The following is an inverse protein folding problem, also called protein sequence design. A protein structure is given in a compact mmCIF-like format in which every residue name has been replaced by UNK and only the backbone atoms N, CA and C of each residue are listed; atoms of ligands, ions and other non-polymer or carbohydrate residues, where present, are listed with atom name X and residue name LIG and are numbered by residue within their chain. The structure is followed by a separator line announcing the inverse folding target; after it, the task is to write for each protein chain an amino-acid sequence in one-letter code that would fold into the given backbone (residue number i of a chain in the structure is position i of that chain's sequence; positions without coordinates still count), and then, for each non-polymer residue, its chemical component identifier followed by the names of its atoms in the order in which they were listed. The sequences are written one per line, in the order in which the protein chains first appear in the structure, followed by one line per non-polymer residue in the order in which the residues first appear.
data_IF_466036510774
#
_entry.id   IF_466036510774
#
_cell.length_a   1.000
_cell.length_b   1.000
_cell.length_c   1.000
_cell.angle_alpha   90.00
_cell.angle_beta   90.00
_cell.angle_gamma   90.00
#
_symmetry.space_group_name_H-M   'P 1'
#
loop_
_entity.id
_entity.type
_entity.pdbx_description
1 polymer ?
#
# COMPACT_ATOMS: atom_id res chain seq x y z
N UNK A 1 -7.12 13.38 -1.00
CA UNK A 1 -8.19 13.20 0.67
C UNK A 1 -8.68 11.85 0.24
N UNK A 2 -8.92 10.67 0.86
CA UNK A 2 -9.62 9.47 0.78
C UNK A 2 -10.42 9.68 2.36
N UNK A 3 -11.87 8.85 1.09
CA UNK A 3 -13.18 9.49 2.21
C UNK A 3 -14.32 8.27 1.50
N UNK A 4 -13.42 7.35 0.18
CA UNK A 4 -14.04 5.66 -0.28
C UNK A 4 -13.00 4.80 -0.37
N UNK A 5 -13.28 3.79 -0.94
CA UNK A 5 -12.75 2.55 -1.56
C UNK A 5 -12.04 2.73 -2.88
N UNK A 6 -13.09 3.67 -3.56
CA UNK A 6 -12.50 4.01 -4.70
C UNK A 6 -11.73 4.88 -4.91
N UNK A 7 -11.30 5.87 -3.71
CA UNK A 7 -10.40 6.95 -3.89
C UNK A 7 -8.97 6.62 -3.06
N UNK A 8 -9.34 5.71 -1.73
CA UNK A 8 -7.91 4.93 -1.55
C UNK A 8 -7.24 4.11 -2.91
N UNK A 9 -8.11 3.61 -3.31
CA UNK A 9 -7.52 2.36 -4.73
C UNK A 9 -7.10 3.25 -5.98
N UNK A 10 -7.60 4.27 -6.01
CA UNK A 10 -7.10 5.14 -7.23
C UNK A 10 -6.02 5.47 -7.23
N UNK A 11 -5.46 6.63 -5.27
CA UNK A 11 -4.16 6.84 -4.85
C UNK A 11 -3.43 5.75 -5.54
N UNK A 12 -3.21 4.73 -4.62
CA UNK A 12 -2.47 3.35 -4.47
C UNK A 12 -2.00 3.00 -5.65
N UNK A 13 -2.86 3.38 -6.79
CA UNK A 13 -2.99 2.49 -8.15
C UNK A 13 -2.17 3.78 -8.99
N UNK A 14 -2.26 5.27 -9.14
CA UNK A 14 -1.24 6.14 -9.47
C UNK A 14 -0.51 6.03 -8.74
N UNK A 15 -0.32 5.76 -7.45
CA UNK A 15 1.44 6.01 -7.60
C UNK A 15 2.21 4.46 -8.11
N UNK A 16 1.73 3.75 -7.93
CA UNK A 16 2.00 2.42 -8.55
C UNK A 16 2.80 2.55 -10.01
N UNK A 17 1.27 3.52 -10.46
CA UNK A 17 1.85 4.09 -12.30
C UNK A 17 2.59 4.94 -12.52
N UNK A 18 2.74 5.46 -11.44
CA UNK A 18 3.78 6.93 -11.90
C UNK A 18 5.18 6.49 -11.46
N UNK A 19 5.19 5.63 -10.15
CA UNK A 19 6.87 5.18 -10.14
C UNK A 19 7.18 3.86 -11.18
N UNK A 20 6.42 3.06 -12.00
CA UNK A 20 6.45 2.03 -12.47
C UNK A 20 6.91 3.08 -13.62
N UNK A 21 6.89 4.07 -14.32
CA UNK A 21 6.73 4.80 -15.37
C UNK A 21 8.58 5.17 -15.15
N UNK A 22 8.52 5.70 -14.29
CA UNK A 22 10.20 5.97 -13.90
C UNK A 22 11.25 5.26 -13.61
N UNK A 23 10.72 3.79 -13.07
CA UNK A 23 11.33 2.80 -12.71
C UNK A 23 10.75 1.25 -13.34
N UNK A 24 11.39 1.50 -14.59
CA UNK A 24 10.95 0.41 -15.63
C UNK A 24 11.38 -1.02 -15.09
N UNK A 25 12.21 -1.87 -14.59
CA UNK A 25 12.71 -2.34 -13.70
C UNK A 25 12.27 -2.95 -12.39
N UNK A 26 11.62 -2.07 -12.06
CA UNK A 26 10.91 -2.46 -10.53
C UNK A 26 9.55 -3.21 -10.63
N UNK A 27 9.50 -4.42 -10.43
CA UNK A 27 8.04 -5.28 -10.33
C UNK A 27 7.47 -5.28 -9.39
N UNK A 28 6.59 -3.72 -9.27
CA UNK A 28 5.48 -3.48 -8.54
C UNK A 28 4.45 -3.90 -8.87
N UNK A 29 3.38 -4.58 -8.50
CA UNK A 29 2.01 -4.62 -8.72
C UNK A 29 0.98 -4.40 -7.47
N UNK A 30 -0.19 -3.46 -8.03
CA UNK A 30 -1.29 -3.36 -7.34
C UNK A 30 -2.33 -4.52 -7.66
N UNK A 31 -3.27 -4.79 -6.43
CA UNK A 31 -4.33 -6.20 -6.20
C UNK A 31 -4.87 -5.40 -5.39
N UNK A 32 -6.18 -5.97 -5.18
CA UNK A 32 -7.70 -5.97 -4.52
C UNK A 32 -7.65 -7.43 -3.91
N UNK A 33 -7.49 -7.74 -2.99
CA UNK A 33 -7.21 -9.22 -2.52
C UNK A 33 -8.63 -9.79 -1.88
N UNK A 34 -8.66 -10.71 -2.43
CA UNK A 34 -10.05 -11.10 -2.07
C UNK A 34 -10.28 -11.89 -0.33
N UNK A 35 -8.95 -11.87 -0.17
CA UNK A 35 -8.92 -12.52 1.34
C UNK A 35 -8.82 -11.67 2.57
N UNK A 36 -8.91 -10.33 2.09
CA UNK A 36 -8.68 -9.50 3.19
C UNK A 36 -9.82 -8.43 3.15
N UNK A 37 -10.05 -7.53 4.49
CA UNK A 37 -11.49 -6.60 4.66
C UNK A 37 -11.41 -5.74 3.20
N UNK A 38 -13.44 -5.76 3.26
CA UNK A 38 -13.37 -5.05 2.17
C UNK A 38 -12.88 -3.58 2.16
N UNK A 39 -12.63 -3.40 0.81
CA UNK A 39 -12.25 -2.64 0.55
C UNK A 39 -10.29 -2.14 0.86
N UNK A 40 -9.85 -3.01 1.37
CA UNK A 40 -8.35 -3.10 1.24
C UNK A 40 -7.78 -2.94 -0.32
N UNK A 41 -6.32 -2.73 -0.21
CA UNK A 41 -5.41 -3.00 -1.58
C UNK A 41 -4.17 -2.91 -0.84
N UNK A 42 -3.73 -3.64 -1.96
CA UNK A 42 -2.04 -3.88 -1.69
C UNK A 42 -1.01 -3.43 -2.59
N UNK A 43 -0.24 -3.08 -2.78
CA UNK A 43 1.52 -3.40 -3.22
C UNK A 43 2.05 -4.51 -3.12
N UNK A 44 2.44 -5.16 -4.41
CA UNK A 44 3.34 -6.20 -4.05
C UNK A 44 5.06 -6.04 -4.79
N UNK A 45 5.94 -6.00 -4.25
CA UNK A 45 7.27 -6.42 -5.58
C UNK A 45 7.30 -7.73 -5.57
N UNK A 46 7.25 -8.64 -6.99
CA UNK A 46 7.74 -9.66 -7.34
C UNK A 46 9.05 -9.95 -6.81
N UNK A 47 10.17 -9.50 -6.68
CA UNK A 47 11.13 -9.59 -6.76
C UNK A 47 12.29 -9.61 -5.76
N UNK A 48 11.85 -9.17 -4.76
CA UNK A 48 12.03 -9.43 -3.30
C UNK A 48 10.57 -9.59 -2.31
N UNK A 49 9.56 -10.09 -3.01
CA UNK A 49 8.37 -10.76 -1.93
C UNK A 49 7.63 -9.69 -1.12
N UNK A 50 8.63 -8.60 -1.00
CA UNK A 50 7.66 -6.91 -0.42
C UNK A 50 6.71 -6.80 -0.24
N UNK A 51 5.37 -6.74 0.73
CA UNK A 51 4.04 -6.11 0.42
C UNK A 51 3.51 -5.44 1.04
N UNK A 52 3.09 -4.03 0.68
CA UNK A 52 2.05 -3.44 1.36
C UNK A 52 0.64 -3.53 1.36
N UNK A 53 0.31 -3.25 2.40
CA UNK A 53 -1.30 -3.12 2.87
C UNK A 53 -2.48 -2.06 2.89
N UNK A 54 -2.92 -1.46 2.63
CA UNK A 54 -4.19 -0.19 2.81
C UNK A 54 -5.36 -0.98 2.64
N UNK A 55 -5.70 -0.15 4.21
CA UNK A 55 -7.00 -0.07 4.79
C UNK A 55 -7.73 0.72 5.04
N UNK A 56 -8.48 1.34 4.57
CA UNK A 56 -9.80 2.53 4.85
C UNK A 56 -10.32 2.51 6.20
N UNK A 57 -10.25 2.82 7.17
CA UNK A 57 -10.92 3.20 8.56
C UNK A 57 -11.76 4.16 8.75
N UNK A 58 -12.77 4.13 8.99
CA UNK A 58 -13.86 5.48 9.53
C UNK A 58 -14.18 5.10 11.20
N UNK A 59 -13.79 6.30 11.68
CA UNK A 59 -13.94 6.79 13.02
C UNK A 59 -15.03 7.54 13.54
N UNK A 60 -16.04 7.40 13.11
CA UNK A 60 -17.20 8.03 13.48
C UNK A 60 -17.63 9.25 12.06
N UNK A 61 -17.02 10.27 12.34
CA UNK A 61 -16.69 11.41 11.33
C UNK A 61 -15.11 11.25 10.61
N UNK A 62 -14.34 10.83 11.23
CA UNK A 62 -13.30 10.91 11.27
C UNK A 62 -12.64 9.50 10.23
N UNK A 63 -11.67 10.05 9.05
CA UNK A 63 -11.38 8.84 8.33
C UNK A 63 -10.08 8.74 8.31
N UNK A 64 -9.49 7.51 8.57
CA UNK A 64 -7.96 7.04 8.32
C UNK A 64 -7.67 5.94 7.23
N UNK A 65 -6.81 5.82 7.42
CA UNK A 65 -5.64 5.04 6.48
C UNK A 65 -4.83 4.19 7.79
N UNK A 66 -4.92 3.25 7.36
CA UNK A 66 -4.28 1.83 8.14
C UNK A 66 -3.34 1.14 7.30
N UNK A 67 -1.85 1.13 7.33
CA UNK A 67 -1.26 0.39 6.44
C UNK A 67 -0.62 -0.51 6.89
N UNK A 68 0.32 -1.74 6.24
CA UNK A 68 0.86 -2.32 7.20
C UNK A 68 2.24 -2.85 5.90
N UNK A 69 3.16 -3.25 6.70
CA UNK A 69 4.30 -3.67 5.17
C UNK A 69 4.76 -4.79 5.98
N UNK A 70 4.69 -5.80 4.84
CA UNK A 70 5.50 -7.58 5.07
C UNK A 70 6.60 -7.74 4.50
N UNK A 71 7.41 -8.53 5.08
CA UNK A 71 8.94 -8.97 4.39
C UNK A 71 8.67 -10.60 4.77
N UNK A 72 9.26 -11.05 3.78
CA UNK A 72 9.54 -12.58 4.03
C UNK A 72 10.69 -12.89 5.29
N UNK A 73 9.68 -14.15 6.42
CA UNK A 73 10.97 -14.44 7.23
C UNK A 73 11.57 -15.73 6.75
N UNK A 74 12.23 -16.22 6.91
CA UNK A 74 13.51 -17.13 7.02
C UNK A 74 12.54 -18.19 5.84
N UNK A 75 11.69 -18.56 6.90
CA UNK A 75 10.34 -19.75 5.95
C UNK A 75 9.85 -19.16 4.64
N UNK A 76 10.12 -18.28 4.02
CA UNK A 76 9.17 -17.75 3.41
C UNK A 76 7.64 -17.01 3.45
N UNK A 77 7.48 -17.24 5.05
CA UNK A 77 6.29 -16.33 4.87
C UNK A 77 6.18 -14.88 5.05
N UNK A 78 4.86 -14.12 4.33
CA UNK A 78 5.03 -12.58 4.85
C UNK A 78 4.58 -12.74 6.48
N UNK A 79 5.37 -11.51 7.15
CA UNK A 79 4.89 -11.13 8.28
C UNK A 79 5.16 -9.73 8.62
N UNK A 80 3.91 -9.31 8.91
CA UNK A 80 4.25 -7.36 9.18
C UNK A 80 5.53 -7.09 10.06
N UNK A 81 6.12 -6.42 9.40
CA UNK A 81 7.28 -5.53 10.41
C UNK A 81 7.03 -4.69 10.58
N UNK A 82 6.21 -3.73 10.02
CA UNK A 82 5.47 -2.29 10.52
C UNK A 82 3.95 -1.88 9.90
N UNK A 83 3.98 -1.37 11.26
CA UNK A 83 1.98 -1.18 10.70
C UNK A 83 2.04 0.11 11.53
N UNK A 84 1.56 1.18 10.69
CA UNK A 84 0.59 2.38 11.30
C UNK A 84 -0.40 3.12 10.98
N UNK A 85 -0.95 3.96 10.84
CA UNK A 85 -2.08 4.74 10.36
C UNK A 85 -1.43 6.41 10.27
N UNK A 86 -2.29 7.04 8.79
CA UNK A 86 -2.34 8.09 8.53
C UNK A 86 -3.45 8.92 8.59
N UNK A 87 -3.45 10.31 8.47
CA UNK A 87 -5.02 10.58 8.25
C UNK A 87 -5.00 10.87 6.76
N UNK A 88 -6.36 11.07 6.41
CA UNK A 88 -6.94 10.46 5.23
C UNK A 88 -7.04 11.41 4.38
N UNK A 89 -6.47 13.10 4.76
CA UNK A 89 -5.96 14.26 3.96
C UNK A 89 -4.21 14.25 3.64
N UNK A 90 -3.42 13.48 4.49
CA UNK A 90 -1.92 13.22 4.47
C UNK A 90 -1.85 12.21 3.77
N UNK A 91 -2.64 11.20 3.54
CA UNK A 91 -2.96 9.82 2.59
C UNK A 91 -2.99 10.85 1.14
N UNK A 92 -1.75 10.43 0.38
CA UNK A 92 -1.56 10.76 -1.54
C UNK A 92 -0.98 10.14 -2.30
N UNK A 93 -0.55 10.05 -3.58
CA UNK A 93 0.11 9.38 -4.30
C UNK A 93 1.56 9.52 -3.63
N UNK A 94 2.40 10.48 -3.21
CA UNK A 94 3.60 11.22 -2.93
C UNK A 94 4.02 10.43 -1.75
N UNK A 95 2.93 9.82 -0.59
CA UNK A 95 3.24 9.17 0.75
C UNK A 95 3.04 7.84 0.41
N UNK A 96 2.34 7.08 -0.70
CA UNK A 96 2.45 6.10 -1.18
C UNK A 96 3.68 5.85 -2.06
N UNK A 97 4.33 6.64 -3.21
CA UNK A 97 6.03 6.15 -3.63
C UNK A 97 7.06 6.32 -2.60
N UNK A 98 6.61 7.11 -1.82
CA UNK A 98 7.72 7.15 -0.78
C UNK A 98 8.28 5.83 0.01
N UNK A 99 6.83 5.39 0.29
CA UNK A 99 6.50 3.53 0.40
C UNK A 99 7.15 2.71 -0.13
N UNK A 100 7.38 3.53 -1.42
CA UNK A 100 7.63 1.78 -2.40
C UNK A 100 9.22 2.20 -2.46
N UNK A 101 9.24 3.32 -2.53
CA UNK A 101 11.01 3.70 -2.47
C UNK A 101 11.80 3.37 -0.80
N UNK A 102 11.27 3.48 -0.05
CA UNK A 102 11.88 2.92 1.28
C UNK A 102 11.78 1.51 1.82
N UNK A 103 10.62 1.10 1.01
CA UNK A 103 10.16 -0.13 1.56
C UNK A 103 10.18 -1.12 0.69
N UNK A 104 9.47 -1.11 -0.37
CA UNK A 104 8.82 -1.92 -1.42
C UNK A 104 10.38 -2.32 -2.32
N UNK A 105 11.09 -1.80 -2.88
CA UNK A 105 12.44 -1.70 -3.58
C UNK A 105 13.95 -1.86 -2.84
N UNK A 106 13.77 -1.15 -1.27
CA UNK A 106 14.79 -1.82 -0.61
C UNK A 106 14.97 -3.12 -0.48
#
# INVERSE_FOLDING_TARGET
MVRSYQDLHAIVQQAQSEYSKEHTEASIAFDVPDDMPEGACALANSDNRKKAVFILARFGEEYKVGYALYEPDELSKLQPVHLADVNHDEFDAAFVIHLIDEFLVE
#
